data_IF_783271127799
#
_entry.id   IF_783271127799
#
_cell.length_a   1.000
_cell.length_b   1.000
_cell.length_c   1.000
_cell.angle_alpha   90.00
_cell.angle_beta   90.00
_cell.angle_gamma   90.00
#
_symmetry.space_group_name_H-M   'P 1'
#
loop_
_entity.id
_entity.type
_entity.pdbx_description
1 polymer ?
#
# COMPACT_ATOMS: atom_id res chain seq x y z
N UNK A 1 -24.00 -0.97 43.00
CA UNK A 1 -23.37 0.34 42.55
C UNK A 1 -22.48 1.06 41.96
N UNK A 2 -21.39 1.70 43.34
CA UNK A 2 -20.10 1.93 43.72
C UNK A 2 -18.92 1.66 42.76
N UNK A 3 -19.26 -0.06 43.02
CA UNK A 3 -18.25 -0.94 43.16
C UNK A 3 -17.78 -0.66 40.66
N UNK A 4 -19.05 -1.03 40.48
CA UNK A 4 -19.52 -1.19 38.67
C UNK A 4 -18.71 0.22 38.32
N UNK A 5 -18.95 1.70 39.04
CA UNK A 5 -19.12 3.10 38.83
C UNK A 5 -16.98 2.92 38.87
N UNK A 6 -16.27 2.17 39.74
CA UNK A 6 -14.96 2.73 40.15
C UNK A 6 -14.29 2.08 39.36
N UNK A 7 -14.84 0.31 38.69
CA UNK A 7 -13.68 -0.13 37.95
C UNK A 7 -14.19 0.30 36.32
N UNK A 8 -15.23 0.87 35.92
CA UNK A 8 -15.23 1.56 34.69
C UNK A 8 -14.50 2.45 34.75
N UNK A 9 -14.46 3.71 35.69
CA UNK A 9 -13.53 4.77 35.60
C UNK A 9 -12.03 4.27 35.23
N UNK A 10 -11.92 3.23 36.45
CA UNK A 10 -10.47 2.37 35.85
C UNK A 10 -10.26 2.06 34.65
N UNK A 11 -10.69 1.69 34.04
CA UNK A 11 -10.89 1.19 32.81
C UNK A 11 -10.39 2.34 31.75
N UNK A 12 -11.49 3.22 31.73
CA UNK A 12 -11.15 4.53 31.01
C UNK A 12 -9.88 5.02 30.99
N UNK A 13 -9.62 5.47 32.56
CA UNK A 13 -8.04 5.74 32.55
C UNK A 13 -7.24 5.19 32.08
N UNK A 14 -6.88 3.88 32.22
CA UNK A 14 -6.20 2.89 31.69
C UNK A 14 -5.85 2.66 30.06
N UNK A 15 -7.37 3.00 29.64
CA UNK A 15 -7.15 3.10 28.10
C UNK A 15 -7.16 4.85 27.46
N UNK A 16 -6.84 5.71 28.33
CA UNK A 16 -6.59 7.18 27.69
C UNK A 16 -5.17 6.90 28.24
N UNK A 17 -4.47 6.50 29.05
CA UNK A 17 -2.91 6.36 29.26
C UNK A 17 -2.26 5.39 28.23
N UNK A 18 -3.05 4.70 27.76
CA UNK A 18 -2.14 3.89 26.65
C UNK A 18 -2.68 4.29 25.53
N UNK A 19 -3.88 4.92 24.96
CA UNK A 19 -3.73 5.65 24.02
C UNK A 19 -3.37 6.97 23.63
N UNK A 20 -2.71 7.66 25.04
CA UNK A 20 -1.58 8.74 25.10
C UNK A 20 -0.45 8.59 24.67
N UNK A 21 0.17 7.04 25.93
CA UNK A 21 1.06 6.62 25.22
C UNK A 21 1.21 6.42 23.91
N UNK A 22 0.82 5.30 23.62
CA UNK A 22 0.73 5.11 21.74
C UNK A 22 0.80 6.46 21.35
N UNK A 23 0.39 7.47 21.06
CA UNK A 23 0.24 8.33 20.30
C UNK A 23 1.46 9.28 20.57
N UNK A 24 2.13 9.40 21.74
CA UNK A 24 3.24 10.50 22.02
C UNK A 24 4.25 9.40 20.87
N UNK A 25 4.78 8.33 21.11
CA UNK A 25 5.84 7.53 20.29
C UNK A 25 5.69 7.42 19.03
N UNK A 26 4.20 7.12 18.99
CA UNK A 26 4.24 6.89 17.27
C UNK A 26 3.38 7.70 16.23
N UNK A 27 2.80 8.79 17.30
CA UNK A 27 1.36 9.73 16.58
C UNK A 27 2.62 11.11 15.93
N UNK A 28 1.67 11.98 15.40
CA UNK A 28 2.37 13.54 14.92
C UNK A 28 3.59 13.39 14.20
N UNK A 29 3.41 12.68 12.90
CA UNK A 29 4.28 12.06 11.76
C UNK A 29 4.39 13.48 11.14
N UNK A 30 5.25 14.28 10.59
CA UNK A 30 5.33 15.15 9.91
C UNK A 30 4.50 15.40 8.75
N UNK A 31 3.87 16.52 8.04
CA UNK A 31 3.19 17.14 7.14
C UNK A 31 3.94 16.24 5.71
N UNK A 32 3.11 15.85 5.00
CA UNK A 32 4.13 14.97 3.37
C UNK A 32 4.65 16.40 3.10
N UNK A 33 5.78 16.33 2.73
CA UNK A 33 6.79 17.25 2.00
C UNK A 33 6.01 18.08 0.90
N UNK A 34 6.12 19.46 0.75
CA UNK A 34 5.66 19.83 -0.60
C UNK A 34 6.90 19.41 -1.85
N UNK A 35 5.92 18.68 -2.39
CA UNK A 35 6.09 18.12 -3.72
C UNK A 35 6.43 18.74 -5.03
N UNK A 36 5.50 20.26 -4.96
CA UNK A 36 5.64 21.17 -5.85
C UNK A 36 6.93 21.77 -6.87
N UNK A 37 7.99 21.50 -6.10
CA UNK A 37 8.74 22.12 -6.77
C UNK A 37 9.50 21.30 -8.00
N UNK A 38 10.78 21.57 -8.67
CA UNK A 38 11.46 20.86 -9.75
C UNK A 38 11.41 19.27 -9.28
N UNK A 39 11.55 18.69 -9.78
CA UNK A 39 12.12 17.70 -9.13
C UNK A 39 13.77 17.00 -9.43
N UNK A 40 14.31 16.27 -9.08
CA UNK A 40 15.79 16.34 -8.86
C UNK A 40 16.60 15.59 -9.88
N UNK A 41 15.71 15.01 -10.45
CA UNK A 41 15.94 14.37 -12.06
C UNK A 41 15.02 14.88 -13.03
N UNK A 42 16.21 15.55 -13.98
CA UNK A 42 15.39 16.12 -14.91
C UNK A 42 14.60 14.42 -16.30
N UNK A 43 14.00 14.83 -17.18
CA UNK A 43 13.47 13.88 -18.13
C UNK A 43 14.52 12.75 -18.88
N UNK A 44 16.04 13.73 -18.63
CA UNK A 44 16.93 12.80 -19.59
C UNK A 44 17.32 11.39 -18.56
N UNK A 45 17.05 11.89 -17.09
CA UNK A 45 17.21 10.63 -16.49
C UNK A 45 16.40 9.64 -16.28
N UNK A 46 15.17 10.08 -17.08
CA UNK A 46 13.90 8.91 -17.09
C UNK A 46 13.91 8.12 -18.17
N UNK A 47 13.61 6.72 -17.87
CA UNK A 47 13.14 5.76 -19.42
C UNK A 47 11.94 5.25 -19.06
N UNK A 48 11.45 5.23 -20.06
CA UNK A 48 9.86 4.31 -19.96
C UNK A 48 10.16 2.87 -19.85
N UNK A 49 10.23 2.21 -19.15
CA UNK A 49 10.40 0.77 -18.94
C UNK A 49 9.75 -0.14 -19.03
N UNK A 50 8.11 0.18 -19.26
CA UNK A 50 6.89 -0.51 -19.31
C UNK A 50 5.64 0.71 -19.68
N UNK A 51 5.09 0.87 -20.64
CA UNK A 51 3.49 1.32 -21.27
C UNK A 51 2.57 0.00 -21.00
N UNK A 52 1.65 0.17 -19.86
CA UNK A 52 0.50 -0.77 -19.99
C UNK A 52 -0.78 -0.11 -20.19
N UNK A 53 -1.69 -0.66 -20.71
CA UNK A 53 -2.98 -0.23 -20.71
C UNK A 53 -3.63 -0.18 -19.64
N UNK A 54 -3.58 -0.95 -18.63
CA UNK A 54 -5.03 -0.31 -17.55
C UNK A 54 -3.45 0.13 -16.55
N UNK A 55 -4.48 1.38 -15.53
CA UNK A 55 -3.55 1.82 -14.74
C UNK A 55 -3.04 1.30 -13.42
N UNK A 56 -1.75 1.44 -13.26
CA UNK A 56 -0.87 0.96 -12.19
C UNK A 56 -2.00 1.20 -10.68
N UNK A 57 -1.30 0.08 -10.24
CA UNK A 57 -1.42 0.04 -8.40
C UNK A 57 -0.40 0.33 -7.78
N UNK A 58 0.44 -0.71 -7.36
CA UNK A 58 1.41 -0.81 -6.23
C UNK A 58 2.55 -1.09 -7.41
N UNK A 59 3.85 0.04 -7.67
CA UNK A 59 5.13 -0.69 -8.19
C UNK A 59 6.02 -0.77 -6.87
N UNK A 60 6.71 -1.96 -7.28
CA UNK A 60 7.77 -2.79 -6.46
C UNK A 60 9.33 -2.73 -7.31
N UNK A 61 10.16 -1.96 -6.79
CA UNK A 61 11.55 -2.40 -7.95
C UNK A 61 12.39 -2.54 -6.82
N UNK A 62 13.10 -3.82 -7.07
CA UNK A 62 14.15 -4.05 -6.62
C UNK A 62 15.67 -3.48 -6.64
N UNK A 63 16.33 -3.57 -5.61
CA UNK A 63 18.19 -3.43 -6.38
C UNK A 63 18.95 -4.04 -7.18
N UNK A 64 18.42 -5.29 -7.72
CA UNK A 64 18.86 -6.08 -8.67
C UNK A 64 17.81 -5.99 -9.98
N UNK A 65 16.91 -4.75 -9.81
CA UNK A 65 16.57 -4.27 -11.32
C UNK A 65 15.42 -5.02 -11.28
N UNK A 66 14.66 -5.86 -10.72
CA UNK A 66 13.25 -6.82 -10.71
C UNK A 66 12.06 -5.41 -10.57
N UNK A 67 11.21 -5.26 -11.37
CA UNK A 67 9.66 -4.60 -11.27
C UNK A 67 8.49 -5.47 -11.07
N UNK A 68 7.65 -5.55 -9.97
CA UNK A 68 6.92 -5.81 -10.08
C UNK A 68 5.36 -4.43 -9.84
N UNK A 69 4.75 -5.01 -10.64
CA UNK A 69 3.41 -4.50 -10.74
C UNK A 69 1.97 -4.52 -10.74
N UNK A 70 0.92 -4.33 -9.71
CA UNK A 70 -0.46 -4.57 -9.58
C UNK A 70 -1.03 -4.09 -10.64
N UNK A 71 -2.25 -4.48 -11.21
CA UNK A 71 -3.26 -3.21 -12.02
C UNK A 71 -4.33 -2.67 -10.73
N UNK A 72 -4.58 -1.28 -10.97
CA UNK A 72 -5.72 -1.02 -9.85
C UNK A 72 -6.79 -1.37 -9.81
N UNK A 73 -7.74 -1.87 -9.06
CA UNK A 73 -8.77 -2.01 -8.74
C UNK A 73 -9.86 -1.47 -9.42
N UNK A 74 -10.24 -0.77 -9.40
CA UNK A 74 -10.78 0.13 -10.03
C UNK A 74 -11.11 0.10 -11.30
N UNK A 75 -9.93 -0.50 -12.24
CA UNK A 75 -10.11 -0.57 -13.87
C UNK A 75 -10.36 -1.52 -14.06
N UNK A 76 -11.36 -2.63 -13.35
CA UNK A 76 -12.18 -3.57 -13.05
C UNK A 76 -11.24 -5.07 -13.76
N UNK A 77 -9.92 -4.94 -13.33
CA UNK A 77 -9.11 -6.14 -14.75
C UNK A 77 -9.99 -7.56 -14.34
N UNK A 78 -10.01 -8.34 -15.73
CA UNK A 78 -10.47 -9.37 -15.79
C UNK A 78 -9.22 -10.57 -15.99
N UNK A 79 -8.39 -9.85 -16.02
CA UNK A 79 -6.97 -11.01 -16.16
C UNK A 79 -5.99 -11.12 -14.95
N UNK A 80 -4.82 -11.26 -15.11
CA UNK A 80 -3.91 -11.64 -14.22
C UNK A 80 -4.17 -9.98 -13.38
N UNK A 81 -4.08 -9.87 -11.86
CA UNK A 81 -3.44 -8.52 -11.30
C UNK A 81 -1.97 -8.21 -10.88
N UNK A 82 -1.29 -9.07 -10.64
CA UNK A 82 -0.01 -8.97 -10.47
C UNK A 82 0.77 -9.75 -11.86
N UNK A 83 1.93 -8.21 -11.67
CA UNK A 83 2.94 -8.68 -13.15
C UNK A 83 4.38 -8.24 -12.40
N UNK A 84 5.25 -9.33 -13.29
CA UNK A 84 6.70 -8.84 -13.65
C UNK A 84 7.13 -8.24 -14.41
N UNK A 85 8.01 -7.11 -14.81
CA UNK A 85 8.18 -6.93 -15.75
C UNK A 85 9.56 -7.27 -16.27
N UNK A 86 9.71 -8.17 -17.37
CA UNK A 86 10.78 -8.95 -18.16
C UNK A 86 11.24 -8.47 -19.24
N UNK A 87 12.06 -8.04 -19.49
CA UNK A 87 12.43 -7.86 -20.77
C UNK A 87 11.73 -6.52 -21.61
N UNK A 88 11.32 -5.66 -20.97
CA UNK A 88 10.49 -4.91 -21.34
C UNK A 88 8.94 -5.08 -21.43
N UNK A 89 8.29 -6.33 -21.11
CA UNK A 89 7.19 -6.90 -20.58
C UNK A 89 6.06 -7.09 -19.74
N UNK A 90 5.15 -6.79 -19.63
CA UNK A 90 4.08 -7.46 -18.89
C UNK A 90 4.22 -8.76 -18.56
N UNK A 91 4.75 -9.85 -17.74
CA UNK A 91 4.33 -11.19 -17.98
C UNK A 91 3.86 -10.95 -16.13
N UNK A 92 2.80 -11.98 -16.50
CA UNK A 92 1.52 -12.48 -15.29
C UNK A 92 2.78 -13.21 -14.09
N UNK A 93 2.88 -12.46 -12.61
CA UNK A 93 3.65 -13.22 -11.78
C UNK A 93 3.21 -14.39 -11.66
N UNK A 94 3.48 -15.59 -11.30
CA UNK A 94 3.24 -17.20 -10.88
C UNK A 94 2.23 -16.87 -9.42
N UNK A 95 1.75 -16.35 -9.53
CA UNK A 95 -0.02 -16.83 -8.51
C UNK A 95 -0.41 -18.23 -8.50
N UNK A 96 0.29 -18.85 -8.13
CA UNK A 96 -0.03 -20.79 -8.25
C UNK A 96 -1.56 -20.75 -7.33
N UNK A 97 -1.87 -19.89 -6.65
CA UNK A 97 -3.12 -20.12 -5.78
C UNK A 97 -4.35 -18.70 -5.71
N UNK A 98 -3.61 -17.89 -5.72
CA UNK A 98 -4.82 -16.70 -5.39
C UNK A 98 -5.98 -16.41 -6.65
N UNK A 99 -5.37 -16.60 -7.82
CA UNK A 99 -6.45 -16.45 -8.57
C UNK A 99 -7.98 -17.23 -8.74
N UNK A 100 -7.66 -18.31 -7.25
CA UNK A 100 -9.12 -19.39 -7.48
C UNK A 100 -9.69 -18.76 -6.36
N UNK A 101 -9.57 -17.98 -5.59
CA UNK A 101 -10.02 -17.46 -4.04
C UNK A 101 -11.02 -16.52 -4.37
N UNK A 102 -10.89 -15.83 -5.38
CA UNK A 102 -12.38 -14.46 -5.64
C UNK A 102 -13.44 -14.75 -6.74
N UNK A 103 -13.22 -16.29 -6.48
CA UNK A 103 -14.78 -16.43 -6.94
C UNK A 103 -15.57 -16.63 -5.77
N UNK A 104 -16.24 -15.68 -4.89
CA UNK A 104 -17.80 -16.03 -4.53
C UNK A 104 -18.56 -15.69 -5.43
N UNK A 105 -18.63 -16.60 -5.90
CA UNK A 105 -20.21 -16.85 -6.64
C UNK A 105 -21.40 -15.77 -5.72
N UNK A 106 -22.06 -15.04 -6.67
CA UNK A 106 -23.76 -14.57 -5.82
C UNK A 106 -24.67 -15.48 -5.58
#
# INVERSE_FOLDING_TARGET
>A
MVWLRNTGLTLVVLVTIVALTLYSRYGGGEPYPDMSTAPLFGDEALETVLAFPEPFGNVAASEDGRVFFTVHPESGPTGPVLYEIRNGKAVPYPTRRLCLLRRHDP
#
